data_IF_995543101636
#
_entry.id   IF_995543101636
#
_cell.length_a   1.000
_cell.length_b   1.000
_cell.length_c   1.000
_cell.angle_alpha   90.00
_cell.angle_beta   90.00
_cell.angle_gamma   90.00
#
_symmetry.space_group_name_H-M   'P 1'
#
loop_
_entity.id
_entity.type
_entity.pdbx_description
1 polymer ?
#
# COMPACT_ATOMS: atom_id res chain seq x y z
N UNK A 1 11.51 64.75 -36.30
CA UNK A 1 9.65 65.00 -36.25
C UNK A 1 8.97 63.50 -35.70
N UNK A 2 8.53 62.75 -35.30
CA UNK A 2 7.79 61.92 -34.14
C UNK A 2 7.87 60.79 -34.72
N UNK A 3 7.79 59.51 -33.85
CA UNK A 3 7.86 57.80 -33.38
C UNK A 3 6.60 57.67 -33.93
N UNK A 4 6.38 56.50 -34.54
CA UNK A 4 5.55 55.33 -33.90
C UNK A 4 6.22 53.69 -34.58
N UNK A 5 5.69 52.86 -33.05
CA UNK A 5 6.33 51.83 -33.18
C UNK A 5 5.23 50.77 -33.95
N UNK A 6 5.89 49.60 -34.34
CA UNK A 6 5.37 48.37 -33.86
C UNK A 6 5.96 47.29 -33.64
N UNK A 7 6.68 46.41 -32.79
CA UNK A 7 7.45 45.37 -32.18
C UNK A 7 7.45 44.11 -33.11
N UNK A 8 9.15 43.38 -32.54
CA UNK A 8 9.44 42.45 -33.68
C UNK A 8 8.83 40.78 -32.72
N UNK A 9 9.15 39.92 -33.73
CA UNK A 9 9.03 38.73 -33.15
C UNK A 9 10.67 37.55 -33.23
N UNK A 10 10.87 37.40 -31.96
CA UNK A 10 12.28 37.29 -31.54
C UNK A 10 12.54 35.44 -31.95
N UNK A 11 13.36 35.56 -32.92
CA UNK A 11 14.22 34.51 -33.12
C UNK A 11 14.85 33.70 -31.54
N UNK A 12 15.62 32.35 -31.77
CA UNK A 12 16.45 32.16 -31.45
C UNK A 12 16.34 30.56 -30.78
N UNK A 13 16.84 29.10 -31.51
CA UNK A 13 18.33 29.00 -32.45
C UNK A 13 18.96 28.40 -31.60
N UNK A 14 19.04 27.48 -31.70
CA UNK A 14 20.02 26.32 -32.03
C UNK A 14 20.25 24.80 -32.62
N UNK A 15 21.14 24.41 -32.94
CA UNK A 15 21.26 23.28 -33.59
C UNK A 15 22.49 22.12 -32.94
N UNK A 16 21.96 21.28 -32.76
CA UNK A 16 23.04 19.85 -32.91
C UNK A 16 22.59 18.25 -33.17
N UNK A 17 23.60 18.65 -34.38
CA UNK A 17 24.03 17.24 -35.02
C UNK A 17 24.11 16.06 -34.26
N UNK A 18 24.54 14.99 -35.52
CA UNK A 18 23.73 13.52 -35.96
C UNK A 18 25.16 13.16 -36.07
N UNK A 19 25.84 12.60 -34.96
CA UNK A 19 27.51 11.65 -34.94
C UNK A 19 26.84 10.76 -33.75
N UNK A 20 26.81 9.02 -34.33
CA UNK A 20 26.58 7.99 -33.40
C UNK A 20 27.99 8.06 -32.66
N UNK A 21 28.49 6.58 -31.62
CA UNK A 21 27.18 5.42 -31.47
C UNK A 21 27.30 5.49 -29.75
N UNK A 22 26.70 4.65 -29.46
CA UNK A 22 26.92 3.49 -27.96
C UNK A 22 26.17 4.50 -26.32
N UNK A 23 25.03 4.31 -25.84
CA UNK A 23 25.03 4.28 -24.76
C UNK A 23 25.30 3.02 -24.12
N UNK A 24 26.35 3.23 -22.86
CA UNK A 24 26.63 1.05 -22.40
C UNK A 24 24.62 0.94 -21.39
N UNK A 25 25.93 -0.49 -21.68
CA UNK A 25 24.85 -0.94 -20.36
C UNK A 25 25.02 -1.01 -18.69
N UNK A 26 23.81 0.00 -18.85
CA UNK A 26 23.57 0.05 -17.08
C UNK A 26 21.93 0.31 -16.74
N UNK A 27 21.72 -0.58 -16.24
CA UNK A 27 20.08 -0.03 -15.73
C UNK A 27 20.17 0.29 -14.22
N UNK A 28 20.31 1.29 -14.09
CA UNK A 28 20.26 2.42 -13.19
C UNK A 28 19.27 2.72 -12.79
N UNK A 29 18.44 3.08 -11.70
CA UNK A 29 17.48 3.58 -11.47
C UNK A 29 15.84 3.12 -11.81
N UNK A 30 15.18 2.29 -11.63
CA UNK A 30 14.16 2.55 -11.47
C UNK A 30 13.17 2.95 -9.98
N UNK A 31 13.91 4.42 -10.20
CA UNK A 31 13.32 4.75 -9.05
C UNK A 31 11.92 5.84 -9.34
N UNK A 32 10.89 4.88 -9.96
CA UNK A 32 9.39 4.95 -9.60
C UNK A 32 8.39 4.94 -8.60
N UNK A 33 8.96 5.46 -7.72
CA UNK A 33 8.12 6.14 -6.47
C UNK A 33 7.77 7.62 -6.76
N UNK A 34 6.64 8.09 -7.19
CA UNK A 34 5.79 9.00 -6.79
C UNK A 34 6.24 10.39 -7.28
N UNK A 35 5.78 10.12 -9.05
CA UNK A 35 5.55 10.94 -9.71
C UNK A 35 3.76 11.14 -9.94
N UNK A 36 3.51 12.36 -9.00
CA UNK A 36 1.98 12.76 -8.42
C UNK A 36 1.77 13.54 -10.41
N UNK A 37 1.67 13.16 -11.51
CA UNK A 37 1.02 13.53 -12.55
C UNK A 37 2.00 12.10 -13.35
N UNK A 38 1.20 11.38 -13.69
CA UNK A 38 1.12 10.51 -15.51
C UNK A 38 0.15 10.88 -16.18
N UNK A 39 0.46 10.96 -17.17
CA UNK A 39 -1.00 11.42 -18.56
C UNK A 39 -1.45 10.01 -18.50
N UNK A 40 -2.68 9.91 -19.34
CA UNK A 40 -3.65 8.65 -18.95
C UNK A 40 -2.86 8.06 -19.60
N UNK A 41 -2.42 6.05 -19.13
CA UNK A 41 -2.77 5.23 -20.00
C UNK A 41 -1.78 4.24 -19.90
N UNK A 42 -0.86 4.52 -18.56
CA UNK A 42 0.20 3.00 -18.16
C UNK A 42 -1.22 2.51 -17.33
N UNK A 43 -0.93 0.87 -17.92
CA UNK A 43 -1.69 -0.10 -17.16
C UNK A 43 -1.33 -0.36 -15.65
N UNK A 44 -2.00 -0.20 -15.01
CA UNK A 44 -2.09 -0.53 -13.65
C UNK A 44 -2.06 -2.18 -12.99
N UNK A 45 -2.01 -2.98 -14.37
CA UNK A 45 -2.33 -4.35 -14.31
C UNK A 45 -0.53 -5.00 -13.64
N UNK A 46 0.76 -4.38 -13.60
CA UNK A 46 1.48 -4.49 -13.29
C UNK A 46 1.91 -5.10 -11.57
N UNK A 47 1.17 -4.09 -11.08
CA UNK A 47 1.65 -4.14 -9.66
C UNK A 47 0.42 -4.83 -8.31
N UNK A 48 0.75 -5.50 -7.86
CA UNK A 48 -0.49 -6.33 -6.70
C UNK A 48 -0.94 -5.09 -5.57
N UNK A 49 -0.14 -4.28 -5.20
CA UNK A 49 -0.39 -3.42 -4.28
C UNK A 49 -0.38 -1.37 -4.80
N UNK A 50 -1.63 -1.10 -5.40
CA UNK A 50 -1.84 -0.14 -5.29
C UNK A 50 -2.07 1.31 -4.68
N UNK A 51 -1.29 2.48 -4.12
CA UNK A 51 -1.33 3.07 -3.14
C UNK A 51 -2.33 4.44 -3.86
N UNK A 52 -3.74 4.83 -3.26
CA UNK A 52 -4.37 5.40 -3.94
C UNK A 52 -4.01 6.95 -3.16
N UNK A 53 -3.54 7.01 -2.62
CA UNK A 53 -2.81 8.39 -2.29
C UNK A 53 -3.75 9.28 -1.41
N UNK A 54 -4.85 8.24 -1.27
CA UNK A 54 -5.90 8.61 0.06
C UNK A 54 -5.43 8.05 1.65
N UNK A 55 -4.82 7.61 1.30
CA UNK A 55 -3.83 6.54 3.02
C UNK A 55 -4.45 4.99 2.53
N UNK A 56 -5.14 4.36 1.78
CA UNK A 56 -5.64 3.54 1.29
C UNK A 56 -4.37 2.62 -0.10
N UNK A 57 -4.55 1.78 0.18
CA UNK A 57 -3.41 0.96 -0.89
C UNK A 57 -4.45 -0.32 -1.30
N UNK A 58 -5.25 -0.24 -2.71
CA UNK A 58 -5.82 -1.43 -3.54
C UNK A 58 -4.77 -2.90 -3.73
N UNK A 59 -5.67 -4.07 -3.45
CA UNK A 59 -4.90 -5.45 -3.93
C UNK A 59 -5.17 -5.69 -5.23
N UNK A 60 -4.75 -5.59 -6.29
CA UNK A 60 -5.38 -5.79 -7.52
C UNK A 60 -5.85 -7.08 -7.61
N UNK A 61 -5.09 -8.06 -6.60
CA UNK A 61 -5.57 -9.93 -6.64
C UNK A 61 -6.44 -9.86 -6.05
N UNK A 62 -7.02 -9.04 -5.09
CA UNK A 62 -8.14 -9.65 -4.54
C UNK A 62 -9.41 -8.90 -4.61
N UNK A 63 -8.82 -7.71 -5.16
CA UNK A 63 -9.84 -6.90 -5.14
C UNK A 63 -10.39 -5.86 -3.70
N UNK A 64 -9.01 -6.37 -2.60
CA UNK A 64 -9.35 -5.70 -1.20
C UNK A 64 -8.65 -4.14 -1.16
N UNK A 65 -8.93 -3.57 -0.12
CA UNK A 65 -8.51 -2.31 0.02
C UNK A 65 -8.24 -1.98 1.41
N UNK A 66 -6.31 -1.97 1.90
CA UNK A 66 -5.61 -2.02 3.05
C UNK A 66 -5.64 -0.89 3.67
N UNK A 67 -5.54 -0.45 4.67
CA UNK A 67 -5.19 0.70 5.67
C UNK A 67 -3.55 0.69 5.23
N UNK A 68 -3.21 2.02 4.81
CA UNK A 68 -2.27 2.25 4.17
C UNK A 68 -0.74 1.92 5.69
N UNK A 69 -1.65 2.99 6.94
CA UNK A 69 -0.38 2.49 7.74
C UNK A 69 -0.68 1.13 8.31
N UNK A 70 0.06 0.59 8.54
CA UNK A 70 -0.31 -0.97 9.24
C UNK A 70 -0.23 -1.05 10.95
N UNK A 71 0.51 0.15 11.47
CA UNK A 71 0.72 0.58 12.68
C UNK A 71 -0.38 1.89 13.47
N UNK A 72 -1.42 1.95 12.50
CA UNK A 72 -2.27 2.85 12.85
C UNK A 72 -2.69 2.82 14.29
N UNK A 73 -2.90 1.32 14.91
CA UNK A 73 -3.89 0.86 16.04
C UNK A 73 -2.62 0.90 17.59
N UNK A 74 -1.60 0.47 17.16
CA UNK A 74 -1.00 -0.30 17.77
C UNK A 74 -1.69 -1.78 17.90
N UNK A 75 -0.76 -2.39 19.51
CA UNK A 75 -1.57 -3.59 20.10
C UNK A 75 -2.76 -3.57 20.48
N UNK A 76 -3.56 -3.91 20.53
CA UNK A 76 -4.74 -4.01 21.13
C UNK A 76 -5.26 -5.58 21.28
N UNK A 77 -6.49 -5.56 22.29
CA UNK A 77 -6.71 -6.87 22.51
C UNK A 77 -8.04 -7.10 21.75
N UNK A 78 -8.45 -8.77 21.56
CA UNK A 78 -9.08 -9.06 19.75
C UNK A 78 -10.26 -8.41 20.36
N UNK A 79 -10.87 -7.66 20.72
CA UNK A 79 -12.46 -7.15 21.18
C UNK A 79 -12.34 -6.00 20.61
N UNK A 80 -11.35 -4.95 21.23
CA UNK A 80 -10.90 -3.75 21.06
C UNK A 80 -10.50 -3.31 19.92
N UNK A 81 -9.39 -4.53 19.36
CA UNK A 81 -9.09 -4.41 17.72
C UNK A 81 -10.39 -4.61 16.82
N UNK A 82 -11.52 -5.63 16.52
CA UNK A 82 -12.54 -5.35 15.68
C UNK A 82 -13.44 -4.22 16.19
N UNK A 83 -13.45 -3.66 17.31
CA UNK A 83 -14.34 -2.51 17.01
C UNK A 83 -13.54 -1.18 17.17
N UNK A 84 -12.32 -1.19 16.90
CA UNK A 84 -11.35 0.04 16.29
C UNK A 84 -11.13 -0.07 14.60
N UNK A 85 -11.63 -1.32 13.98
CA UNK A 85 -11.25 -1.61 12.93
C UNK A 85 -12.29 -1.34 12.29
N UNK A 86 -14.03 -1.33 12.69
CA UNK A 86 -14.83 -1.14 12.61
C UNK A 86 -15.15 0.41 12.88
N UNK A 87 -15.07 1.56 14.12
CA UNK A 87 -15.10 2.46 13.69
C UNK A 87 -14.04 3.76 13.31
N UNK A 88 -12.58 2.63 12.13
CA UNK A 88 -12.67 3.18 11.50
C UNK A 88 -13.15 4.14 10.32
N UNK A 89 -12.92 5.38 9.87
CA UNK A 89 -13.18 6.43 9.06
C UNK A 89 -12.97 7.63 8.67
N UNK A 90 -12.66 8.20 7.63
CA UNK A 90 -12.14 9.27 7.41
C UNK A 90 -11.56 10.13 7.82
N UNK A 91 -10.27 10.96 8.38
CA UNK A 91 -9.94 11.83 9.16
C UNK A 91 -8.75 11.44 9.80
N UNK A 92 -8.70 9.54 10.53
CA UNK A 92 -8.13 8.90 11.25
C UNK A 92 -7.30 8.01 9.97
N UNK A 93 -6.02 7.74 11.16
CA UNK A 93 -4.96 7.26 10.55
C UNK A 93 -4.42 7.80 8.66
N UNK A 94 -4.48 8.88 8.66
CA UNK A 94 -4.13 9.54 7.20
C UNK A 94 -4.58 9.29 6.24
N UNK A 95 -6.75 8.69 6.43
CA UNK A 95 -7.21 8.22 5.80
C UNK A 95 -7.80 9.71 5.20
N UNK A 96 -8.15 9.69 3.54
CA UNK A 96 -8.61 10.74 3.48
C UNK A 96 -9.99 10.25 1.86
N UNK A 97 -10.32 9.34 2.11
CA UNK A 97 -11.02 7.97 1.52
C UNK A 97 -13.23 8.52 1.33
N UNK A 98 -13.43 8.82 2.15
CA UNK A 98 -15.00 9.07 2.71
C UNK A 98 -15.36 7.77 2.65
N UNK A 99 -14.36 7.08 3.82
CA UNK A 99 -14.95 5.96 4.37
C UNK A 99 -15.79 6.57 5.93
N UNK A 100 -16.67 5.34 6.09
CA UNK A 100 -17.54 5.65 7.22
C UNK A 100 -17.22 4.31 8.43
N UNK A 101 -17.39 4.53 9.91
CA UNK A 101 -18.03 3.55 10.46
C UNK A 101 -18.39 2.53 10.07
N UNK A 102 -18.10 1.00 10.11
CA UNK A 102 -18.42 0.15 9.66
C UNK A 102 -18.09 -0.84 8.23
N UNK A 103 -17.20 0.59 7.40
CA UNK A 103 -16.88 0.08 6.03
C UNK A 103 -15.78 -0.58 6.22
N UNK A 104 -14.91 -0.24 7.53
CA UNK A 104 -13.41 -0.89 7.84
C UNK A 104 -13.81 -2.28 8.73
N UNK A 105 -12.76 -3.12 8.61
CA UNK A 105 -13.06 -4.44 9.31
C UNK A 105 -11.56 -5.06 9.50
N UNK A 106 -11.34 -6.07 10.43
CA UNK A 106 -10.01 -6.75 10.53
C UNK A 106 -10.14 -7.94 9.71
N UNK A 107 -9.31 -8.44 9.00
CA UNK A 107 -8.51 -9.49 7.74
C UNK A 107 -9.28 -10.65 8.12
N UNK A 108 -10.20 -11.69 7.12
CA UNK A 108 -10.57 -12.80 7.71
C UNK A 108 -9.21 -13.69 7.41
N UNK A 109 -9.00 -14.90 7.91
CA UNK A 109 -7.70 -16.01 7.84
C UNK A 109 -7.62 -16.08 6.23
N UNK A 110 -8.06 -16.21 5.63
CA UNK A 110 -8.03 -16.17 4.30
C UNK A 110 -7.64 -15.22 3.48
N UNK A 111 -7.60 -13.91 3.89
CA UNK A 111 -7.48 -12.69 3.76
C UNK A 111 -5.52 -11.88 4.02
N UNK A 112 -5.46 -12.97 4.94
CA UNK A 112 -4.57 -12.86 5.82
C UNK A 112 -3.58 -13.89 4.35
N UNK A 113 -4.01 -15.09 3.77
CA UNK A 113 -3.16 -16.09 3.66
C UNK A 113 -2.98 -15.96 1.72
N UNK A 114 -4.14 -14.99 1.50
CA UNK A 114 -3.81 -14.06 0.55
C UNK A 114 -2.76 -13.21 0.30
N UNK A 115 -2.63 -12.02 1.44
CA UNK A 115 -1.46 -11.29 1.08
C UNK A 115 -0.49 -11.79 1.73
N UNK A 116 0.17 -13.02 2.50
CA UNK A 116 1.38 -13.54 2.34
C UNK A 116 1.66 -14.47 1.46
N UNK A 117 2.21 -14.37 0.60
CA UNK A 117 2.93 -15.25 -0.48
C UNK A 117 3.72 -16.43 -0.43
N UNK A 118 3.19 -18.25 -0.13
CA UNK A 118 4.15 -19.18 -0.46
C UNK A 118 5.07 -18.89 -0.72
N UNK A 119 5.41 -18.44 -1.73
CA UNK A 119 6.74 -18.30 -2.77
C UNK A 119 8.14 -18.01 -1.78
N UNK A 120 8.20 -17.13 -1.05
CA UNK A 120 8.98 -15.91 -0.28
C UNK A 120 9.53 -17.54 0.62
N UNK A 121 10.56 -17.79 1.05
CA UNK A 121 11.12 -18.37 2.06
C UNK A 121 10.62 -18.22 3.56
N UNK A 122 10.26 -16.57 3.45
CA UNK A 122 9.74 -15.97 4.52
C UNK A 122 8.63 -16.10 4.78
N UNK A 123 7.55 -16.23 3.87
CA UNK A 123 6.02 -16.31 3.59
C UNK A 123 5.56 -14.36 4.16
N UNK A 124 6.67 -13.58 3.57
CA UNK A 124 6.21 -11.78 3.76
C UNK A 124 5.25 -12.06 3.01
N UNK A 125 4.75 -10.74 3.12
CA UNK A 125 4.01 -9.57 2.38
C UNK A 125 4.38 -9.37 0.73
N UNK A 126 3.91 -9.89 -0.12
CA UNK A 126 4.70 -9.83 -1.84
C UNK A 126 4.03 -8.68 -2.29
N UNK A 127 4.46 -7.96 -3.34
CA UNK A 127 4.36 -7.00 -4.02
C UNK A 127 3.96 -7.41 -5.76
N UNK A 128 4.08 -9.00 -5.66
CA UNK A 128 3.76 -9.20 -6.74
C UNK A 128 4.56 -9.80 -7.67
N UNK A 129 5.75 -9.29 -7.72
CA UNK A 129 7.15 -9.15 -8.47
C UNK A 129 9.12 -9.58 -7.43
N UNK A 130 8.26 -9.47 -6.48
CA UNK A 130 8.97 -9.68 -5.04
C UNK A 130 8.74 -9.95 -3.90
N UNK A 131 9.58 -9.85 -3.05
CA UNK A 131 9.41 -9.60 -1.21
C UNK A 131 9.08 -8.41 -1.40
N UNK A 132 7.89 -7.86 -0.14
CA UNK A 132 7.87 -6.27 0.03
C UNK A 132 8.93 -6.12 1.07
N UNK A 133 8.90 -4.47 0.81
CA UNK A 133 10.22 -3.92 1.91
C UNK A 133 9.55 -2.63 2.14
N UNK A 134 9.62 -2.64 3.28
CA UNK A 134 9.29 -0.96 4.19
C UNK A 134 9.52 0.32 3.06
N UNK A 135 8.07 0.65 2.97
CA UNK A 135 7.77 2.11 1.66
C UNK A 135 7.41 1.76 0.68
N UNK A 136 7.86 0.64 0.08
CA UNK A 136 6.65 0.44 -0.91
C UNK A 136 5.55 1.17 -0.66
N UNK A 137 4.50 0.05 -0.55
CA UNK A 137 3.10 0.39 -0.83
C UNK A 137 2.22 0.70 0.45
N UNK A 138 2.68 0.15 1.17
CA UNK A 138 2.57 -0.21 3.07
C UNK A 138 3.64 1.06 3.78
N UNK A 139 2.99 1.30 5.29
CA UNK A 139 4.02 1.90 6.05
C UNK A 139 3.63 1.35 7.05
N UNK A 140 4.27 1.64 8.12
CA UNK A 140 4.60 1.16 9.72
C UNK A 140 4.20 -0.01 10.03
N UNK A 141 4.44 -1.20 8.65
CA UNK A 141 4.69 -2.36 8.82
C UNK A 141 5.47 -3.07 9.94
N UNK A 142 4.75 -4.40 11.24
CA UNK A 142 5.64 -4.45 12.03
C UNK A 142 5.94 -5.84 11.86
N UNK A 143 7.20 -6.11 12.12
CA UNK A 143 7.52 -7.73 11.99
C UNK A 143 7.10 -8.63 13.19
N UNK A 144 6.01 -8.36 13.76
CA UNK A 144 5.56 -9.19 14.55
C UNK A 144 3.63 -10.20 14.30
N UNK A 145 3.11 -10.09 15.06
CA UNK A 145 1.48 -10.98 15.03
C UNK A 145 1.13 -9.80 14.91
N UNK A 146 -0.25 -10.08 13.63
CA UNK A 146 -1.35 -9.53 13.42
C UNK A 146 -2.81 -10.45 13.70
N UNK A 147 -3.48 -9.65 14.34
CA UNK A 147 -4.88 -9.56 14.53
C UNK A 147 -5.65 -10.23 13.25
N UNK A 148 -6.16 -11.38 13.54
CA UNK A 148 -7.54 -11.69 12.27
C UNK A 148 -8.85 -11.85 12.79
N UNK A 149 -9.97 -11.58 12.34
CA UNK A 149 -11.56 -11.38 12.37
C UNK A 149 -12.07 -12.96 12.73
N UNK A 150 -11.22 -14.04 12.03
CA UNK A 150 -11.04 -15.39 12.88
C UNK A 150 -11.16 -15.97 14.06
N UNK A 151 -12.73 -15.89 14.76
CA UNK A 151 -11.88 -16.98 16.01
C UNK A 151 -11.69 -18.30 15.92
N UNK A 152 -10.69 -18.69 16.58
CA UNK A 152 -10.44 -20.68 16.85
C UNK A 152 -11.17 -20.98 17.69
N UNK A 153 -11.54 -20.31 19.08
CA UNK A 153 -12.13 -21.01 20.05
C UNK A 153 -12.69 -19.74 20.95
N UNK A 154 -13.33 -19.90 21.62
CA UNK A 154 -14.34 -19.23 23.08
C UNK A 154 -13.09 -18.44 23.21
N UNK A 155 -11.98 -18.46 23.90
CA UNK A 155 -10.48 -17.78 24.80
C UNK A 155 -9.68 -17.83 23.46
N UNK A 156 -9.54 -17.84 21.83
CA UNK A 156 -8.95 -17.90 21.17
C UNK A 156 -9.25 -17.10 19.76
N UNK A 157 -8.33 -16.50 19.21
CA UNK A 157 -8.28 -15.75 17.73
C UNK A 157 -7.14 -16.26 17.11
N UNK A 158 -7.64 -16.47 15.71
CA UNK A 158 -6.42 -16.60 14.70
C UNK A 158 -5.49 -15.55 14.54
N UNK A 159 -4.25 -15.24 14.50
CA UNK A 159 -3.15 -14.05 14.18
C UNK A 159 -1.87 -14.39 13.11
N UNK A 160 -1.49 -14.12 12.58
CA UNK A 160 -0.72 -14.37 11.39
C UNK A 160 1.00 -13.31 11.90
N UNK A 161 1.97 -14.13 11.50
CA UNK A 161 3.05 -12.94 11.59
C UNK A 161 3.73 -12.78 10.63
N UNK A 162 3.92 -11.77 10.44
CA UNK A 162 4.42 -11.04 9.07
C UNK A 162 5.88 -11.03 9.08
N UNK A 163 6.81 -11.61 10.35
CA UNK A 163 8.45 -11.81 10.02
C UNK A 163 8.69 -12.62 9.11
N UNK A 164 7.80 -13.86 9.51
CA UNK A 164 7.69 -15.19 8.39
C UNK A 164 6.14 -15.84 8.18
N UNK A 165 5.60 -15.37 7.66
CA UNK A 165 4.41 -15.54 7.37
C UNK A 165 3.58 -16.95 8.48
N UNK A 166 4.09 -17.10 9.49
CA UNK A 166 3.12 -18.02 10.40
C UNK A 166 2.01 -17.82 10.74
N UNK A 167 1.39 -18.90 10.20
CA UNK A 167 -0.19 -18.52 10.83
C UNK A 167 -0.30 -18.88 12.48
N UNK A 168 -0.85 -18.42 13.42
CA UNK A 168 -1.27 -19.42 14.57
C UNK A 168 -2.40 -18.80 15.39
N UNK A 169 -2.76 -19.15 16.76
CA UNK A 169 -3.45 -19.24 17.77
C UNK A 169 -2.86 -18.69 19.01
N UNK A 170 -3.68 -17.29 19.08
CA UNK A 170 -3.52 -16.67 20.53
C UNK A 170 -4.96 -16.25 21.39
N UNK A 171 -4.78 -16.41 22.52
CA UNK A 171 -5.45 -15.87 23.92
C UNK A 171 -6.48 -14.64 23.13
N UNK A 172 -7.61 -14.11 23.37
CA UNK A 172 -7.91 -13.19 22.79
C UNK A 172 -7.76 -11.88 24.24
N UNK A 173 -7.44 -12.03 25.19
CA UNK A 173 -7.29 -10.57 25.78
C UNK A 173 -5.54 -10.48 25.51
N UNK A 174 -4.73 -11.24 24.70
CA UNK A 174 -3.41 -10.46 24.20
C UNK A 174 -3.02 -9.49 23.47
N UNK A 175 -2.41 -8.11 23.89
CA UNK A 175 -2.00 -7.24 22.88
C UNK A 175 -1.53 -7.61 21.93
N UNK A 176 -1.95 -7.64 20.05
CA UNK A 176 -1.66 -7.70 19.48
C UNK A 176 -2.00 -6.66 18.15
N UNK A 177 -0.85 -6.45 17.41
CA UNK A 177 -0.86 -5.64 16.45
C UNK A 177 -2.34 -5.80 14.98
N UNK A 178 -2.72 -4.75 14.96
CA UNK A 178 -4.55 -4.24 14.04
C UNK A 178 -4.06 -3.53 13.07
N UNK A 179 -4.51 -4.23 11.73
CA UNK A 179 -4.38 -3.97 10.35
C UNK A 179 -6.20 -4.09 10.00
N UNK A 180 -6.47 -2.91 9.55
CA UNK A 180 -7.97 -2.74 8.92
C UNK A 180 -7.90 -3.25 7.84
N UNK A 181 -8.71 -3.86 6.97
CA UNK A 181 -8.77 -4.05 5.85
C UNK A 181 -10.02 -3.83 5.12
N UNK A 182 -10.97 -4.02 4.24
CA UNK A 182 -12.25 -3.52 3.82
C UNK A 182 -12.61 -4.13 1.81
N UNK A 183 -13.83 -4.31 1.45
CA UNK A 183 -14.17 -5.05 0.73
C UNK A 183 -13.39 -3.82 -0.66
N UNK A 184 -13.27 -4.33 -1.46
CA UNK A 184 -13.30 -3.66 -2.66
C UNK A 184 -14.21 -2.88 -3.64
N UNK A 185 -14.37 -2.24 -4.40
CA UNK A 185 -16.05 -1.88 -5.21
C UNK A 185 -15.80 -2.45 -6.41
#
# INVERSE_FOLDING_TARGET
>A
MALSETHPTYLSGIIFDITHPTMPHEIRDYRVCCLSNSPRGWRNDIFRYIDNGDGTVTDNKTGLIWLKNANCFGEQDWKTAMLRAAKLAHGQCSLNDRSKPGDWRLPTEDEWEAMVDERYILRTISNGTGQWKQGDAFTGVQSSWYWSSTASSTSSAWLVRLSDGRVGNGGKTLAIYVWAVRDGH
#
